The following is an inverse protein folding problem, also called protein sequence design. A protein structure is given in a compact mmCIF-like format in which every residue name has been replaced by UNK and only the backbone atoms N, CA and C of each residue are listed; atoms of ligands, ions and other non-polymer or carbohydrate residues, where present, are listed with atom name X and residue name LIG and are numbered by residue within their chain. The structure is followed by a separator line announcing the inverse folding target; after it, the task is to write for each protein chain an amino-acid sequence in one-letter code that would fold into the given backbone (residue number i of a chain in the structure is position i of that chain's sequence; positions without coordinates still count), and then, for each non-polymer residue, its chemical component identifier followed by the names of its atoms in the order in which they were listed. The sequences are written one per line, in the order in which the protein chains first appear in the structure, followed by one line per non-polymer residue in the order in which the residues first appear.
data_IF_690936124985
#
_entry.id   IF_690936124985
#
_cell.length_a   1.000
_cell.length_b   1.000
_cell.length_c   1.000
_cell.angle_alpha   90.00
_cell.angle_beta   90.00
_cell.angle_gamma   90.00
#
_symmetry.space_group_name_H-M   'P 1'
#
loop_
_entity.id
_entity.type
_entity.pdbx_description
1 polymer ?
#
# COMPACT_ATOMS: atom_id res chain seq x y z
N UNK A 1 11.07 6.17 -0.90
CA UNK A 1 9.73 7.11 -0.16
C UNK A 1 8.83 6.95 -0.66
N UNK A 2 7.90 6.12 -0.58
CA UNK A 2 6.55 5.57 -1.13
C UNK A 2 5.88 7.13 -0.31
N UNK A 3 5.06 7.32 -1.53
CA UNK A 3 3.75 8.54 -0.78
C UNK A 3 2.73 7.81 -0.64
N UNK A 4 1.58 8.17 0.50
CA UNK A 4 0.72 7.87 0.51
C UNK A 4 -0.60 8.84 0.17
N UNK A 5 -1.17 8.47 -1.06
CA UNK A 5 -1.96 9.55 -1.64
C UNK A 5 -3.46 9.13 -1.26
N UNK A 6 -4.19 8.26 -0.53
CA UNK A 6 -5.02 8.02 0.34
C UNK A 6 -5.38 6.86 1.60
N UNK A 7 -5.88 7.44 2.64
CA UNK A 7 -5.78 6.49 3.33
C UNK A 7 -7.21 6.53 3.95
N UNK A 8 -7.45 5.07 4.22
CA UNK A 8 -9.17 4.96 4.79
C UNK A 8 -9.15 4.56 5.76
N UNK A 9 -10.13 4.57 7.12
CA UNK A 9 -9.75 3.90 8.30
C UNK A 9 -11.20 3.40 7.80
N UNK A 10 -11.25 1.87 7.54
CA UNK A 10 -12.02 0.88 7.51
C UNK A 10 -13.13 0.30 8.49
N UNK A 11 -12.41 0.61 10.33
CA UNK A 11 -12.87 0.15 11.21
C UNK A 11 -12.09 0.34 12.36
N UNK A 12 -12.01 0.16 13.97
CA UNK A 12 -11.18 0.68 14.97
C UNK A 12 -9.70 0.22 14.29
N UNK A 13 -9.50 -0.62 13.78
CA UNK A 13 -8.40 -2.00 13.92
C UNK A 13 -7.80 -1.72 12.39
N UNK A 14 -8.14 -2.13 11.42
CA UNK A 14 -8.09 -1.71 10.02
C UNK A 14 -8.10 -0.55 9.37
N UNK A 15 -7.14 -0.30 8.44
CA UNK A 15 -6.82 0.84 7.48
C UNK A 15 -6.48 0.42 6.19
N UNK A 16 -7.16 1.16 5.23
CA UNK A 16 -6.71 0.90 3.66
C UNK A 16 -5.55 1.91 3.61
N UNK A 17 -4.59 1.62 2.47
CA UNK A 17 -3.53 2.96 2.26
C UNK A 17 -3.59 2.37 0.90
N UNK A 18 -3.44 3.49 0.00
CA UNK A 18 -3.20 3.73 -1.49
C UNK A 18 -1.80 4.19 -1.59
N UNK A 19 -0.84 4.00 -2.52
CA UNK A 19 0.33 3.98 -1.75
C UNK A 19 1.17 4.15 -3.46
N UNK A 20 1.50 5.12 -3.49
CA UNK A 20 2.40 5.69 -4.87
C UNK A 20 3.43 4.97 -5.02
N UNK A 21 3.34 3.77 -5.87
CA UNK A 21 4.54 2.90 -6.22
C UNK A 21 4.07 2.46 -7.94
N UNK A 22 4.85 3.26 -8.93
CA UNK A 22 4.82 3.11 -10.00
C UNK A 22 5.21 1.25 -10.39
N UNK A 23 6.14 1.52 -10.09
CA UNK A 23 7.31 0.09 -10.49
C UNK A 23 6.72 -1.35 -9.95
N UNK A 24 6.18 -1.05 -8.77
CA UNK A 24 5.42 -2.16 -8.18
C UNK A 24 3.84 -2.97 -9.13
N UNK A 25 2.95 -1.28 -9.44
CA UNK A 25 2.32 -1.34 -9.51
C UNK A 25 1.83 -2.12 -10.97
N UNK A 26 2.98 -1.86 -11.84
CA UNK A 26 2.82 -2.18 -13.19
C UNK A 26 3.33 -4.12 -13.45
N UNK A 27 4.08 -4.38 -12.40
CA UNK A 27 4.19 -5.90 -12.09
C UNK A 27 3.50 -6.49 -11.21
N UNK A 28 2.30 -6.03 -10.52
CA UNK A 28 1.90 -6.94 -9.49
C UNK A 28 0.68 -7.53 -10.33
N UNK A 29 0.64 -9.00 -9.62
CA UNK A 29 -0.10 -10.18 -9.70
C UNK A 29 -1.13 -10.47 -9.00
N UNK A 30 -2.21 -11.06 -8.61
CA UNK A 30 -3.06 -11.57 -7.82
C UNK A 30 -2.66 -12.77 -6.94
N UNK A 31 -2.27 -12.09 -5.92
CA UNK A 31 -1.50 -13.53 -4.71
C UNK A 31 -0.37 -12.99 -4.09
N UNK A 32 0.28 -11.68 -4.60
CA UNK A 32 1.76 -11.60 -4.70
C UNK A 32 1.15 -10.27 -3.28
N UNK A 33 2.64 -9.89 -2.45
CA UNK A 33 1.79 -8.78 -1.47
C UNK A 33 3.90 -8.22 -1.28
N UNK A 34 3.49 -7.37 -0.49
CA UNK A 34 5.12 -6.41 -0.18
C UNK A 34 5.67 -6.35 1.06
N UNK A 35 6.76 -6.00 1.09
CA UNK A 35 7.11 -5.69 2.59
C UNK A 35 7.80 -4.16 2.62
N UNK A 36 7.14 -3.58 3.61
CA UNK A 36 6.98 -2.47 3.92
C UNK A 36 7.68 -2.27 5.79
N UNK A 37 8.58 -0.95 5.64
CA UNK A 37 9.55 -0.67 6.52
C UNK A 37 8.80 0.77 6.81
N UNK A 38 8.85 1.02 8.11
CA UNK A 38 8.43 2.24 8.48
C UNK A 38 9.29 3.51 9.55
N UNK A 39 10.32 3.27 9.40
CA UNK A 39 11.62 3.84 10.08
C UNK A 39 11.75 5.11 9.08
#
# INVERSE_FOLDING_TARGET
MYEIVRKKVLNPVVKLMEVSAPDIARVCKPGQFVIIRVN
#
